data_IF_860311217005
#
_entry.id   IF_860311217005
#
_cell.length_a   1.000
_cell.length_b   1.000
_cell.length_c   1.000
_cell.angle_alpha   90.00
_cell.angle_beta   90.00
_cell.angle_gamma   90.00
#
_symmetry.space_group_name_H-M   'P 1'
#
loop_
_entity.id
_entity.type
_entity.pdbx_description
1 polymer ?
#
# COMPACT_ATOMS: atom_id res chain seq x y z
N UNK A 1 37.87 35.23 -53.66
CA UNK A 1 36.94 34.01 -53.74
C UNK A 1 37.10 33.38 -52.15
N UNK A 2 36.00 34.04 -51.71
CA UNK A 2 36.05 34.05 -49.93
C UNK A 2 35.40 32.78 -49.47
N UNK A 3 35.91 32.30 -48.25
CA UNK A 3 35.29 31.10 -47.80
C UNK A 3 34.05 31.67 -46.61
N UNK A 4 32.89 31.22 -46.59
CA UNK A 4 32.08 31.35 -45.37
C UNK A 4 32.27 30.03 -44.69
N UNK A 5 32.44 30.14 -43.17
CA UNK A 5 32.59 28.87 -42.23
C UNK A 5 31.21 29.19 -41.75
N UNK A 6 30.36 28.13 -41.31
CA UNK A 6 29.08 28.15 -40.66
C UNK A 6 29.41 27.85 -39.74
N UNK A 7 29.46 28.29 -38.46
CA UNK A 7 29.29 27.58 -36.88
C UNK A 7 27.89 27.48 -36.40
N UNK A 8 28.19 25.99 -35.94
CA UNK A 8 26.68 25.21 -35.57
C UNK A 8 26.95 25.64 -34.32
N UNK A 9 26.16 26.12 -33.67
CA UNK A 9 26.26 26.29 -32.64
C UNK A 9 25.28 24.78 -31.99
N UNK A 10 25.67 24.26 -31.35
CA UNK A 10 25.17 23.04 -30.37
C UNK A 10 24.44 23.71 -28.86
N UNK A 11 23.27 23.70 -28.61
CA UNK A 11 22.86 23.61 -27.37
C UNK A 11 22.09 22.81 -26.58
N UNK A 12 23.18 22.66 -25.71
CA UNK A 12 23.19 21.39 -24.61
C UNK A 12 22.04 21.43 -24.20
N UNK A 13 20.90 20.47 -24.50
CA UNK A 13 19.82 20.60 -23.77
C UNK A 13 19.76 20.12 -22.55
N UNK A 14 20.04 20.51 -20.81
CA UNK A 14 20.15 19.98 -19.79
C UNK A 14 18.58 19.46 -19.56
N UNK A 15 18.86 18.25 -18.84
CA UNK A 15 17.68 17.21 -18.78
C UNK A 15 17.56 17.50 -17.15
N UNK A 16 16.77 18.63 -16.82
CA UNK A 16 15.93 18.55 -15.17
C UNK A 16 15.28 17.27 -15.16
N UNK A 17 15.91 17.00 -13.87
CA UNK A 17 15.07 15.47 -13.44
C UNK A 17 13.58 15.80 -13.16
N UNK A 18 12.22 16.44 -13.73
CA UNK A 18 11.25 16.90 -13.63
C UNK A 18 10.40 16.17 -12.41
N UNK A 19 10.75 16.04 -11.12
CA UNK A 19 9.70 15.30 -10.16
C UNK A 19 8.14 15.57 -10.40
N UNK A 20 7.48 14.60 -11.14
CA UNK A 20 6.01 14.84 -11.07
C UNK A 20 5.40 15.24 -9.85
N UNK A 21 4.83 16.31 -9.66
CA UNK A 21 4.29 16.18 -8.53
C UNK A 21 2.90 15.92 -9.03
N UNK A 22 2.16 15.18 -8.10
CA UNK A 22 0.95 14.58 -8.26
C UNK A 22 0.20 16.13 -7.75
N UNK A 23 -0.70 17.30 -8.48
CA UNK A 23 -1.68 18.17 -7.70
C UNK A 23 -3.21 17.20 -8.24
N UNK A 24 -3.48 16.79 -6.72
CA UNK A 24 -5.00 16.42 -6.55
C UNK A 24 -5.45 17.99 -6.70
N UNK A 25 -6.07 17.66 -8.17
CA UNK A 25 -7.60 18.76 -7.81
C UNK A 25 -8.86 18.71 -6.93
N UNK A 26 -8.72 19.48 -6.41
CA UNK A 26 -10.26 19.12 -5.34
C UNK A 26 -9.80 19.27 -3.68
N UNK A 27 -10.35 19.43 -2.84
CA UNK A 27 -10.14 19.25 -1.42
C UNK A 27 -11.15 18.18 -1.21
N UNK A 28 -10.87 16.72 -1.99
CA UNK A 28 -12.09 16.02 -1.74
C UNK A 28 -11.47 14.87 -0.47
N UNK A 29 -12.35 15.20 0.12
CA UNK A 29 -12.85 14.76 1.61
C UNK A 29 -12.56 12.71 1.14
N UNK A 30 -10.96 11.97 1.33
CA UNK A 30 -11.50 10.80 1.11
C UNK A 30 -11.03 10.03 2.37
N UNK A 31 -11.53 8.72 2.36
CA UNK A 31 -11.44 8.13 2.74
C UNK A 31 -10.69 6.54 2.73
N UNK A 32 -10.06 6.07 4.18
CA UNK A 32 -9.19 4.94 3.82
C UNK A 32 -10.02 3.12 3.14
N UNK A 33 -9.70 2.99 2.48
CA UNK A 33 -10.15 1.56 1.63
C UNK A 33 -10.15 0.27 2.20
N UNK A 34 -9.30 0.26 2.59
CA UNK A 34 -8.51 -1.15 3.91
C UNK A 34 -8.36 -0.26 5.37
N UNK A 35 -8.08 -1.53 6.02
CA UNK A 35 -6.59 -1.55 7.11
C UNK A 35 -5.72 -0.71 6.78
N UNK A 36 -4.92 0.15 7.46
CA UNK A 36 -3.70 0.69 6.93
C UNK A 36 -3.04 0.34 7.97
N UNK A 37 -1.40 -0.22 8.73
CA UNK A 37 -0.85 -0.61 9.37
C UNK A 37 0.47 0.26 9.57
N UNK A 38 0.14 1.58 10.00
CA UNK A 38 0.91 2.19 10.74
C UNK A 38 2.11 1.63 11.52
N UNK A 39 3.91 2.17 11.69
CA UNK A 39 4.34 2.00 12.74
C UNK A 39 4.43 3.12 13.75
N UNK A 40 4.98 2.74 15.25
CA UNK A 40 4.67 3.92 16.27
C UNK A 40 5.13 5.36 15.47
N UNK A 41 5.69 5.33 14.75
CA UNK A 41 5.97 6.66 13.62
C UNK A 41 5.15 7.32 12.36
N UNK A 42 3.81 6.49 12.61
CA UNK A 42 3.11 6.66 11.42
C UNK A 42 3.50 6.41 10.19
N UNK A 43 4.27 5.61 9.68
CA UNK A 43 4.65 5.03 8.42
C UNK A 43 4.02 3.81 8.11
N UNK A 44 3.87 3.77 7.20
CA UNK A 44 3.16 2.24 6.70
C UNK A 44 3.79 2.49 5.35
N UNK A 45 4.10 1.04 4.80
CA UNK A 45 5.26 0.43 3.92
C UNK A 45 3.94 -0.45 2.60
N UNK A 46 4.47 -0.25 1.43
CA UNK A 46 3.89 -1.30 0.89
C UNK A 46 4.30 -3.18 0.97
N UNK A 47 5.07 -2.87 2.19
CA UNK A 47 5.55 -4.41 2.29
C UNK A 47 4.17 -4.97 3.13
N UNK A 48 3.31 -4.38 3.42
CA UNK A 48 1.96 -4.16 3.93
C UNK A 48 2.74 -5.48 5.44
N UNK A 49 3.66 -5.39 6.01
CA UNK A 49 4.21 -5.49 7.89
C UNK A 49 3.25 -5.80 8.50
N UNK A 50 2.58 -6.84 9.13
CA UNK A 50 1.92 -6.78 10.52
C UNK A 50 2.98 -6.20 12.16
N UNK A 51 4.04 -5.98 11.66
CA UNK A 51 5.07 -6.20 13.19
C UNK A 51 5.16 -4.73 13.53
N UNK A 52 4.89 -4.67 15.09
CA UNK A 52 4.90 -3.44 15.57
C UNK A 52 3.82 -2.08 15.13
N UNK A 53 3.03 -2.79 14.48
CA UNK A 53 2.07 -1.69 13.88
C UNK A 53 0.58 -1.93 14.35
N UNK A 54 0.00 -0.34 14.98
CA UNK A 54 -1.24 -0.27 15.40
C UNK A 54 -2.32 -0.16 13.58
N UNK A 55 -3.58 -0.66 13.66
CA UNK A 55 -4.32 -0.27 12.80
C UNK A 55 -4.99 0.73 12.57
N UNK A 56 -4.37 1.60 11.48
CA UNK A 56 -5.58 2.36 10.99
C UNK A 56 -6.92 1.98 10.29
N UNK A 57 -8.46 2.55 10.74
CA UNK A 57 -9.18 1.48 10.13
C UNK A 57 -9.59 1.59 8.72
N UNK A 58 -10.29 0.60 8.01
CA UNK A 58 -10.80 0.56 6.85
C UNK A 58 -12.34 2.17 7.32
N UNK A 59 -12.40 3.09 6.21
CA UNK A 59 -13.30 4.18 6.09
C UNK A 59 -12.64 5.35 7.26
N UNK A 60 -11.36 5.30 7.49
CA UNK A 60 -10.68 6.65 8.38
C UNK A 60 -11.02 7.98 7.63
N UNK A 61 -12.00 8.72 7.51
CA UNK A 61 -11.47 10.13 6.69
C UNK A 61 -10.13 10.51 7.15
N UNK A 62 -9.42 10.99 5.87
CA UNK A 62 -8.52 11.61 5.64
C UNK A 62 -8.21 12.63 4.35
N UNK A 63 -7.37 13.46 4.51
CA UNK A 63 -6.93 14.15 3.25
C UNK A 63 -5.30 13.89 3.29
N UNK A 64 -4.95 13.94 1.96
CA UNK A 64 -3.69 14.04 0.76
C UNK A 64 -3.09 15.36 1.10
N UNK A 65 -1.95 15.07 1.16
CA UNK A 65 -1.28 16.23 1.90
C UNK A 65 -0.79 16.98 0.49
N UNK A 66 0.53 15.68 -0.05
CA UNK A 66 1.40 15.34 -0.79
C UNK A 66 1.42 13.95 -1.54
N UNK A 67 1.89 13.85 -2.95
CA UNK A 67 1.70 12.55 -3.45
C UNK A 67 3.24 12.79 -4.04
N UNK A 68 3.99 11.91 -4.66
CA UNK A 68 5.53 11.80 -4.84
C UNK A 68 5.33 10.67 -5.18
N UNK A 69 6.31 10.06 -6.48
CA UNK A 69 6.66 8.94 -7.09
C UNK A 69 6.48 7.71 -6.24
N UNK A 70 6.91 8.21 -4.78
CA UNK A 70 7.23 6.68 -3.90
C UNK A 70 6.86 7.27 -2.55
N UNK A 71 6.24 8.10 -2.45
CA UNK A 71 5.37 8.38 -0.75
C UNK A 71 3.92 8.87 -1.09
N UNK A 72 2.95 9.15 -0.57
CA UNK A 72 1.49 9.69 0.16
C UNK A 72 1.67 10.27 1.48
N UNK A 73 1.78 11.62 1.46
CA UNK A 73 1.44 11.80 2.74
C UNK A 73 0.04 12.68 2.94
N UNK A 74 -0.52 12.02 4.22
CA UNK A 74 -1.85 12.21 4.59
C UNK A 74 -2.19 12.79 5.69
N UNK A 75 -3.40 12.84 6.29
CA UNK A 75 -4.16 13.63 7.53
C UNK A 75 -5.03 12.34 7.61
N UNK A 76 -5.30 11.84 8.97
CA UNK A 76 -6.70 11.68 9.28
C UNK A 76 -7.44 12.92 9.67
N UNK A 77 -8.36 12.69 9.46
CA UNK A 77 -9.03 14.14 9.83
C UNK A 77 -9.96 14.42 10.99
N UNK A 78 -10.41 13.24 11.44
CA UNK A 78 -10.95 13.05 12.79
C UNK A 78 -10.12 13.39 14.35
N UNK A 79 -8.57 12.82 13.88
CA UNK A 79 -7.14 12.67 14.87
C UNK A 79 -6.02 14.06 14.79
N UNK A 80 -6.44 14.73 13.54
CA UNK A 80 -5.24 15.24 13.04
C UNK A 80 -3.64 14.96 13.00
N UNK A 81 -3.85 13.41 13.31
CA UNK A 81 -2.26 12.81 12.96
C UNK A 81 -2.05 12.79 11.55
N UNK A 82 -0.80 13.14 11.17
CA UNK A 82 -0.16 12.90 10.02
C UNK A 82 0.62 11.16 9.64
N UNK A 83 0.23 10.92 8.69
CA UNK A 83 0.79 9.58 7.92
C UNK A 83 1.97 9.82 7.08
N UNK A 84 2.54 8.68 6.59
CA UNK A 84 2.99 8.55 5.20
C UNK A 84 2.87 6.70 5.00
N UNK A 85 2.68 6.79 3.89
CA UNK A 85 2.67 5.89 2.96
C UNK A 85 4.04 5.29 2.05
N UNK A 86 4.71 4.49 2.32
CA UNK A 86 6.04 4.32 1.44
C UNK A 86 6.08 3.55 0.79
N UNK A 87 6.05 3.77 -0.89
CA UNK A 87 6.59 2.05 -1.71
C UNK A 87 7.73 1.55 -0.87
N UNK A 88 8.05 0.51 -1.04
CA UNK A 88 8.83 -0.62 -0.86
C UNK A 88 9.88 -0.49 -2.39
N UNK A 89 11.06 -0.45 -2.41
CA UNK A 89 11.88 -0.75 -3.66
C UNK A 89 11.58 -1.82 -4.32
N UNK A 90 11.12 -2.83 -3.93
CA UNK A 90 10.55 -3.85 -4.42
C UNK A 90 9.34 -3.91 -5.23
N UNK A 91 8.56 -3.18 -4.54
CA UNK A 91 6.90 -2.49 -5.63
C UNK A 91 7.38 -2.40 -6.97
N UNK A 92 6.66 -3.07 -7.62
CA UNK A 92 6.32 -2.90 -9.30
C UNK A 92 5.51 -2.21 -9.91
N UNK A 93 4.66 -1.73 -8.79
CA UNK A 93 3.66 -1.04 -8.94
C UNK A 93 3.68 0.91 -9.03
N UNK A 94 3.29 1.58 -9.71
CA UNK A 94 3.21 2.98 -9.64
C UNK A 94 2.55 3.44 -8.57
N UNK A 95 2.87 4.73 -7.86
CA UNK A 95 2.43 5.15 -6.61
C UNK A 95 0.70 5.34 -6.76
N UNK A 96 0.68 5.67 -8.14
CA UNK A 96 -1.01 5.84 -8.22
C UNK A 96 -2.05 4.87 -8.60
N UNK A 97 -1.53 3.39 -8.51
CA UNK A 97 -1.78 1.88 -8.31
C UNK A 97 -2.24 2.01 -6.44
N UNK A 98 -1.32 2.71 -5.78
CA UNK A 98 -1.10 2.50 -4.99
C UNK A 98 -2.41 3.51 -4.08
N UNK A 99 -2.36 4.59 -4.64
CA UNK A 99 -3.43 5.40 -4.42
C UNK A 99 -4.77 4.91 -4.23
N UNK A 100 -5.18 4.27 -5.41
CA UNK A 100 -6.47 4.00 -6.14
C UNK A 100 -6.64 2.95 -5.05
N UNK A 101 -5.88 1.95 -5.22
CA UNK A 101 -5.73 0.79 -3.69
C UNK A 101 -6.21 1.27 -2.33
N UNK A 102 -5.88 2.29 -1.77
CA UNK A 102 -6.08 2.91 -0.12
C UNK A 102 -6.86 3.79 0.12
N UNK A 103 -7.24 4.62 -1.34
CA UNK A 103 -7.86 5.81 -0.89
C UNK A 103 -8.67 5.94 -1.91
N UNK A 104 -10.41 6.07 -1.49
CA UNK A 104 -11.36 6.59 -2.38
C UNK A 104 -12.48 7.67 -2.13
N UNK A 105 -12.94 8.16 -2.81
CA UNK A 105 -14.31 9.08 -2.13
C UNK A 105 -15.51 8.31 -1.19
N UNK A 106 -15.41 6.88 -0.93
CA UNK A 106 -16.70 6.79 -0.24
C UNK A 106 -16.38 5.26 0.65
N UNK A 107 -16.60 4.89 1.79
CA UNK A 107 -16.40 3.41 2.65
C UNK A 107 -16.79 2.44 1.72
N UNK A 108 -16.28 1.40 1.80
CA UNK A 108 -16.71 -0.20 1.04
C UNK A 108 -17.98 -0.57 2.21
N UNK A 109 -18.68 -0.87 1.85
CA UNK A 109 -20.16 -1.12 2.30
C UNK A 109 -20.03 -3.00 3.43
N UNK A 110 -18.74 -2.92 4.30
CA UNK A 110 -18.64 -3.77 5.25
C UNK A 110 -19.92 -5.01 5.68
N UNK A 111 -20.74 -3.93 6.03
CA UNK A 111 -22.07 -4.74 6.34
C UNK A 111 -23.00 -5.28 5.38
N UNK A 112 -22.40 -5.46 3.98
CA UNK A 112 -22.75 -6.25 2.99
C UNK A 112 -22.36 -7.49 2.79
N UNK A 113 -21.02 -7.36 3.64
CA UNK A 113 -20.16 -8.55 3.58
C UNK A 113 -20.19 -9.41 4.19
N UNK A 114 -19.70 -10.78 4.05
CA UNK A 114 -20.02 -12.03 4.51
C UNK A 114 -19.79 -11.92 6.07
N UNK A 115 -19.60 -12.32 6.99
CA UNK A 115 -19.94 -12.52 8.71
C UNK A 115 -18.06 -12.58 8.84
N UNK A 116 -17.54 -13.86 8.33
CA UNK A 116 -16.16 -13.63 8.23
C UNK A 116 -15.59 -12.68 7.95
N UNK A 117 -15.93 -11.95 7.59
CA UNK A 117 -15.26 -10.55 6.56
C UNK A 117 -15.23 -9.72 7.59
N UNK A 118 -16.40 -9.42 8.09
CA UNK A 118 -17.07 -8.19 9.08
C UNK A 118 -15.80 -8.50 10.18
N UNK A 119 -15.99 -10.18 10.87
CA UNK A 119 -14.90 -10.27 11.82
C UNK A 119 -13.15 -10.30 11.26
N UNK A 120 -12.37 -10.45 10.49
CA UNK A 120 -11.58 -10.13 9.98
C UNK A 120 -11.39 -9.00 9.72
N UNK A 121 -12.17 -7.99 8.99
CA UNK A 121 -12.20 -6.35 9.19
C UNK A 121 -11.90 -6.13 10.62
N UNK A 122 -12.58 -5.87 11.58
CA UNK A 122 -12.62 -6.16 12.69
C UNK A 122 -11.58 -5.54 13.74
N UNK A 123 -11.19 -7.18 13.12
CA UNK A 123 -9.69 -7.33 14.34
C UNK A 123 -8.45 -6.80 13.31
N UNK A 124 -8.69 -6.87 11.90
CA UNK A 124 -7.45 -6.62 11.03
C UNK A 124 -6.43 -7.56 10.70
N UNK A 125 -7.10 -8.44 10.15
CA UNK A 125 -6.39 -9.81 10.27
C UNK A 125 -7.58 -10.85 9.00
N UNK A 126 -7.00 -11.97 7.98
CA UNK A 126 -7.30 -13.04 7.37
C UNK A 126 -7.61 -13.84 8.59
N UNK A 127 -8.76 -14.58 7.99
CA UNK A 127 -9.24 -16.02 8.63
C UNK A 127 -10.03 -16.60 7.91
N UNK A 128 -10.42 -17.99 8.11
CA UNK A 128 -11.00 -18.96 7.24
C UNK A 128 -12.09 -18.41 7.40
N UNK A 129 -12.74 -18.89 5.80
CA UNK A 129 -14.01 -18.17 5.81
C UNK A 129 -13.91 -16.89 4.60
N UNK A 130 -13.13 -16.04 4.83
CA UNK A 130 -13.18 -14.70 4.41
C UNK A 130 -13.40 -14.97 2.63
N UNK A 131 -13.92 -13.97 2.44
CA UNK A 131 -13.48 -13.53 0.92
C UNK A 131 -12.20 -13.05 0.22
N UNK A 132 -11.36 -13.10 -0.64
CA UNK A 132 -10.31 -12.11 -1.09
C UNK A 132 -10.59 -10.28 -1.12
N UNK A 133 -11.92 -9.80 -1.38
CA UNK A 133 -11.92 -8.80 -1.04
C UNK A 133 -12.21 -8.51 0.41
N UNK A 134 -12.68 -9.47 1.31
CA UNK A 134 -12.45 -9.09 3.25
C UNK A 134 -11.22 -8.77 3.46
N UNK A 135 -10.54 -9.94 2.71
CA UNK A 135 -8.55 -9.96 3.25
C UNK A 135 -8.29 -9.00 2.94
N UNK A 136 -8.11 -7.85 1.48
CA UNK A 136 -7.92 -7.04 1.15
C UNK A 136 -8.16 -5.53 1.95
N UNK A 137 -9.47 -5.70 2.66
CA UNK A 137 -10.01 -4.70 3.27
C UNK A 137 -9.38 -5.12 4.97
N UNK A 138 -9.49 -6.08 5.37
CA UNK A 138 -9.09 -6.49 6.69
C UNK A 138 -7.47 -6.43 7.08
N UNK A 139 -6.53 -6.41 5.74
CA UNK A 139 -5.19 -6.86 5.96
C UNK A 139 -4.06 -5.82 5.56
N UNK A 140 -5.10 -5.45 3.91
CA UNK A 140 -4.56 -4.59 3.12
C UNK A 140 -4.59 -5.40 2.23
N UNK A 141 -3.70 -4.94 0.95
CA UNK A 141 -3.06 -5.64 -0.34
C UNK A 141 -2.06 -6.36 -0.17
N UNK A 142 -1.77 -7.43 -0.34
CA UNK A 142 -0.29 -8.45 -0.29
C UNK A 142 0.47 -7.72 -1.04
N UNK A 143 2.03 -7.66 -0.80
CA UNK A 143 2.57 -7.11 -1.67
C UNK A 143 2.96 -7.52 -2.84
N UNK A 144 2.72 -6.86 -3.55
CA UNK A 144 3.15 -6.99 -5.19
C UNK A 144 4.02 -7.80 -6.03
N UNK A 145 4.98 -7.82 -5.29
CA UNK A 145 6.54 -8.59 -5.43
C UNK A 145 6.97 -10.01 -5.27
N UNK A 146 5.77 -10.44 -4.09
CA UNK A 146 5.42 -11.69 -3.61
C UNK A 146 4.06 -12.33 -3.56
N UNK A 147 3.48 -11.20 -3.88
CA UNK A 147 1.73 -11.99 -4.86
C UNK A 147 1.62 -10.78 -6.28
N UNK A 148 1.92 -11.11 -7.19
CA UNK A 148 2.05 -10.63 -8.27
C UNK A 148 0.42 -10.62 -9.06
N UNK A 149 -0.24 -11.45 -8.29
CA UNK A 149 -1.98 -11.15 -8.97
C UNK A 149 -3.05 -11.46 -7.84
N UNK A 150 -3.81 -10.80 -8.19
CA UNK A 150 -5.05 -11.17 -6.80
C UNK A 150 -5.76 -12.47 -6.95
N UNK A 151 -5.62 -12.95 -8.31
CA UNK A 151 -6.23 -14.30 -8.34
C UNK A 151 -5.35 -15.21 -7.91
N UNK A 152 -4.20 -14.88 -7.11
CA UNK A 152 -3.36 -16.11 -6.47
C UNK A 152 -3.86 -16.70 -5.71
N UNK A 153 -3.86 -18.46 -6.10
CA UNK A 153 -4.37 -19.56 -4.81
C UNK A 153 -3.45 -18.97 -3.30
N UNK A 154 -2.45 -17.96 -3.34
CA UNK A 154 -2.43 -17.79 -1.78
C UNK A 154 -1.93 -16.82 -1.51
N UNK A 155 -2.38 -15.51 -1.40
CA UNK A 155 -1.52 -14.78 -0.78
C UNK A 155 -0.26 -14.78 0.59
N UNK A 156 0.72 -13.84 0.19
CA UNK A 156 1.59 -13.58 1.60
C UNK A 156 2.05 -12.76 2.00
N UNK A 157 1.73 -12.01 2.76
CA UNK A 157 2.21 -11.15 4.42
C UNK A 157 3.75 -11.39 4.80
N UNK A 158 4.08 -10.77 5.77
CA UNK A 158 4.83 -10.70 6.73
C UNK A 158 4.62 -10.19 7.99
N UNK A 159 4.22 -11.41 9.02
CA UNK A 159 4.14 -11.39 10.25
C UNK A 159 5.28 -11.27 11.04
N UNK A 160 5.29 -11.40 12.60
CA UNK A 160 6.32 -10.92 13.28
C UNK A 160 7.39 -12.47 13.32
N UNK A 161 6.97 -13.16 13.15
CA UNK A 161 8.05 -14.77 12.96
C UNK A 161 8.27 -14.85 11.77
N UNK A 162 7.82 -14.40 10.68
CA UNK A 162 8.33 -14.82 9.49
C UNK A 162 6.92 -14.14 8.66
N UNK A 163 7.02 -15.44 7.27
CA UNK A 163 6.10 -14.84 5.93
C UNK A 163 4.40 -15.36 6.94
N UNK A 164 3.20 -14.93 6.68
CA UNK A 164 2.01 -15.46 6.89
C UNK A 164 1.31 -15.61 5.44
N UNK A 165 1.12 -16.94 5.45
CA UNK A 165 0.21 -17.45 3.93
C UNK A 165 -1.50 -17.86 4.33
N UNK A 166 -2.01 -16.73 3.45
CA UNK A 166 -3.45 -16.94 3.61
C UNK A 166 -3.62 -18.04 2.04
N UNK A 167 -4.27 -18.68 2.16
CA UNK A 167 -4.77 -19.73 1.11
C UNK A 167 -5.98 -19.63 1.00
N UNK A 168 -6.43 -19.73 -0.69
CA UNK A 168 -8.05 -19.82 -0.93
C UNK A 168 -8.18 -20.99 -1.79
N UNK A 169 -9.50 -21.35 -1.56
CA UNK A 169 -10.17 -22.11 -2.84
C UNK A 169 -11.25 -21.42 -2.84
N UNK A 170 -10.87 -21.03 -4.78
CA UNK A 170 -11.83 -20.12 -5.06
C UNK A 170 -11.66 -18.66 -4.66
N UNK A 171 -12.56 -18.04 -4.32
CA UNK A 171 -12.77 -17.10 -3.82
C UNK A 171 -12.50 -16.97 -2.07
N UNK A 172 -12.78 -18.62 -1.17
CA UNK A 172 -12.68 -18.39 0.04
C UNK A 172 -11.70 -18.32 0.81
N UNK A 173 -11.29 -18.18 1.35
CA UNK A 173 -9.84 -18.45 2.66
C UNK A 173 -10.01 -19.55 2.94
N UNK A 174 -9.24 -20.72 3.12
CA UNK A 174 -9.08 -22.15 3.93
C UNK A 174 -8.10 -21.98 4.82
N UNK A 175 -7.52 -21.20 4.51
CA UNK A 175 -5.96 -21.49 5.81
C UNK A 175 -5.29 -20.05 5.82
N UNK A 176 -5.07 -19.79 6.78
CA UNK A 176 -4.20 -18.94 7.39
C UNK A 176 -2.89 -19.37 7.97
N UNK A 177 -1.77 -19.50 7.77
CA UNK A 177 -0.50 -20.30 8.50
C UNK A 177 0.71 -19.12 8.36
N UNK A 178 1.31 -19.00 9.59
CA UNK A 178 2.97 -18.82 9.72
C UNK A 178 3.61 -19.51 9.38
N UNK A 179 4.21 -19.13 8.30
CA UNK A 179 5.39 -20.30 7.42
C UNK A 179 6.82 -19.56 8.53
N UNK A 180 7.11 -20.64 9.33
CA UNK A 180 8.45 -20.22 9.54
C UNK A 180 9.71 -19.80 8.86
N UNK A 181 9.90 -18.62 9.21
CA UNK A 181 10.91 -18.18 8.71
C UNK A 181 12.67 -19.29 8.77
N UNK A 182 13.56 -19.07 7.99
CA UNK A 182 14.78 -19.30 7.75
C UNK A 182 15.46 -19.31 9.56
N UNK A 183 15.98 -20.23 9.88
CA UNK A 183 16.25 -19.42 11.43
C UNK A 183 17.69 -17.99 11.40
N UNK A 184 16.86 -16.99 12.05
CA UNK A 184 17.69 -15.85 11.80
C UNK A 184 17.09 -15.07 10.94
N UNK A 185 16.06 -15.40 9.61
CA UNK A 185 15.31 -14.21 9.00
C UNK A 185 14.36 -13.36 9.88
N UNK A 186 15.19 -11.62 9.77
CA UNK A 186 13.89 -10.98 10.45
C UNK A 186 13.57 -10.80 9.11
N UNK A 187 12.53 -10.79 8.52
CA UNK A 187 11.35 -10.25 7.34
C UNK A 187 11.93 -8.58 7.22
N UNK A 188 11.33 -8.30 5.91
CA UNK A 188 12.59 -7.42 5.14
C UNK A 188 11.92 -5.28 6.43
N UNK A 189 12.62 -5.44 6.54
CA UNK A 189 13.36 -3.93 7.15
C UNK A 189 12.74 -2.48 6.81
N UNK A 190 11.52 -2.04 7.04
CA UNK A 190 11.47 -0.66 6.26
C UNK A 190 12.29 0.35 7.14
N UNK A 191 13.92 0.18 6.30
CA UNK A 191 14.64 1.12 6.55
C UNK A 191 14.36 2.51 5.97
N UNK A 192 13.13 3.09 6.96
CA UNK A 192 12.90 5.23 7.02
C UNK A 192 14.49 5.35 6.97
N UNK A 193 15.34 5.96 5.45
CA UNK A 193 16.31 6.74 6.19
C UNK A 193 15.82 8.45 6.44
#
# INVERSE_FOLDING_TARGET
MGRLVAAFLVTLALAGCARTEYVIEGSQELVTLANLRPNARGVISSINGWRGTTILPVCTPVRIERISEREVRFVATGTNRRYRYILHRSSGLPIEEHVNRYFGGSCPNVQALPQADQQGIQTGRPMPGMTRQGVIIAAGYPPDHVTPTLDAPTYTYWGDSGQVQVSFNGNVVTNVAAVPGRAGYRGPRVIVR
#
